data_IF_547715254797
#
_entry.id   IF_547715254797
#
_cell.length_a   1.000
_cell.length_b   1.000
_cell.length_c   1.000
_cell.angle_alpha   90.00
_cell.angle_beta   90.00
_cell.angle_gamma   90.00
#
_symmetry.space_group_name_H-M   'P 1'
#
loop_
_entity.id
_entity.type
_entity.pdbx_description
1 polymer ?
#
# COMPACT_ATOMS: atom_id res chain seq x y z
N UNK A 1 -12.84 4.13 -1.73
CA UNK A 1 -11.36 3.62 -1.69
C UNK A 1 -11.54 3.74 -0.13
N UNK A 2 -11.28 2.48 -0.07
CA UNK A 2 -10.04 2.65 1.87
C UNK A 2 -8.86 2.28 1.79
N UNK A 3 -8.15 2.41 2.47
CA UNK A 3 -6.69 2.06 2.71
C UNK A 3 -6.11 0.69 3.53
N UNK A 4 -5.48 0.08 3.32
CA UNK A 4 -5.05 -1.39 4.27
C UNK A 4 -3.80 -1.49 4.07
N UNK A 5 -3.44 -1.88 5.19
CA UNK A 5 -1.78 -2.05 5.25
C UNK A 5 -1.43 -3.88 5.77
N UNK A 6 -0.66 -4.34 5.33
CA UNK A 6 -0.10 -5.80 5.26
C UNK A 6 1.31 -5.54 5.98
N UNK A 7 1.62 -6.61 7.02
CA UNK A 7 3.12 -6.19 7.39
C UNK A 7 3.47 -7.88 7.66
N UNK A 8 3.48 -8.11 6.85
CA UNK A 8 3.64 -9.87 6.95
C UNK A 8 3.28 -10.71 5.10
N UNK A 9 3.95 -11.03 4.60
CA UNK A 9 5.88 -11.44 4.49
C UNK A 9 6.44 -10.24 4.68
N UNK A 10 5.97 -9.43 3.60
CA UNK A 10 6.52 -7.85 3.45
C UNK A 10 5.46 -6.88 3.79
N UNK A 11 5.80 -5.57 4.18
CA UNK A 11 5.10 -4.31 4.20
C UNK A 11 4.27 -3.79 3.46
N UNK A 12 3.10 -3.83 2.67
CA UNK A 12 2.52 -3.31 1.91
C UNK A 12 1.45 -2.13 2.51
N UNK A 13 1.68 -1.05 1.54
CA UNK A 13 0.15 -0.18 1.57
C UNK A 13 -0.49 -0.32 0.50
N UNK A 14 -1.65 -0.15 0.49
CA UNK A 14 -2.78 -0.69 -0.70
C UNK A 14 -3.78 0.14 -0.46
N UNK A 15 -4.54 0.67 -2.19
CA UNK A 15 -5.49 1.09 -1.98
C UNK A 15 -6.48 0.03 -2.76
N UNK A 16 -7.54 0.41 -2.00
CA UNK A 16 -9.17 -0.91 -2.58
C UNK A 16 -10.18 -0.50 -2.19
N UNK A 17 -10.83 -1.02 -2.92
CA UNK A 17 -12.60 -0.84 -2.46
C UNK A 17 -13.18 -1.17 -1.11
N UNK A 18 -12.46 -2.58 -0.83
CA UNK A 18 -12.52 -3.58 0.14
C UNK A 18 -11.28 -4.40 0.76
N UNK A 19 -11.62 -5.10 1.87
CA UNK A 19 -10.64 -5.76 2.57
C UNK A 19 -10.14 -6.85 1.31
N UNK A 20 -10.97 -7.90 0.80
CA UNK A 20 -11.17 -8.83 -0.34
C UNK A 20 -10.29 -8.59 -1.38
N UNK A 21 -10.34 -6.78 -2.09
CA UNK A 21 -9.48 -7.06 -2.70
C UNK A 21 -8.14 -6.10 -2.89
N UNK A 22 -8.14 -5.90 -1.62
CA UNK A 22 -6.97 -5.61 -1.03
C UNK A 22 -5.84 -6.62 -1.00
N UNK A 23 -6.55 -7.74 -0.49
CA UNK A 23 -5.71 -9.22 -0.26
C UNK A 23 -5.35 -9.87 -1.65
N UNK A 24 -6.31 -9.71 -2.82
CA UNK A 24 -6.19 -9.93 -3.89
C UNK A 24 -5.45 -9.41 -4.56
N UNK A 25 -5.13 -8.07 -4.66
CA UNK A 25 -3.93 -7.13 -4.86
C UNK A 25 -2.58 -7.35 -4.22
N UNK A 26 -2.37 -7.91 -3.21
CA UNK A 26 -1.31 -7.79 -2.27
C UNK A 26 -0.60 -9.61 -2.66
N UNK A 27 -1.71 -10.40 -3.07
CA UNK A 27 -1.39 -11.75 -3.47
C UNK A 27 -0.89 -11.81 -4.82
N UNK A 28 -1.46 -11.15 -5.67
CA UNK A 28 -0.64 -10.93 -7.10
C UNK A 28 0.28 -10.29 -7.00
N UNK A 29 0.66 -9.52 -6.26
CA UNK A 29 2.02 -8.87 -6.10
C UNK A 29 3.00 -9.48 -6.12
N UNK A 30 2.61 -10.08 -4.62
CA UNK A 30 4.13 -10.60 -3.87
C UNK A 30 4.06 -11.97 -4.49
N UNK A 31 2.83 -12.51 -5.15
CA UNK A 31 3.07 -13.86 -4.99
C UNK A 31 2.94 -15.05 -4.31
N UNK A 32 2.93 -14.32 -2.56
CA UNK A 32 2.45 -15.12 -1.79
C UNK A 32 1.23 -14.85 -0.96
N UNK A 33 0.61 -15.89 -0.53
CA UNK A 33 -0.90 -15.81 0.27
C UNK A 33 -0.80 -14.96 1.43
N UNK A 34 -1.49 -14.26 1.67
CA UNK A 34 -2.00 -13.79 3.48
C UNK A 34 -3.40 -13.87 4.26
N UNK A 35 -3.04 -13.93 5.12
CA UNK A 35 -4.46 -14.11 5.77
C UNK A 35 -4.86 -13.15 5.98
N UNK A 36 -6.46 -13.11 6.14
CA UNK A 36 -7.45 -11.92 6.45
C UNK A 36 -6.86 -11.17 7.63
N UNK A 37 -6.37 -11.70 8.33
CA UNK A 37 -6.66 -10.61 9.94
C UNK A 37 -5.23 -10.10 9.88
N UNK A 38 -4.26 -10.29 8.61
CA UNK A 38 -2.87 -9.69 8.94
C UNK A 38 -3.20 -8.39 7.80
N UNK A 39 -4.07 -8.17 7.22
CA UNK A 39 -4.77 -7.19 6.33
C UNK A 39 -5.82 -6.23 7.07
N UNK A 40 -5.01 -5.28 7.41
CA UNK A 40 -5.67 -4.16 8.62
C UNK A 40 -6.03 -2.91 7.75
N UNK A 41 -7.68 -2.72 8.01
CA UNK A 41 -7.60 -1.33 7.47
C UNK A 41 -6.88 0.10 8.40
N UNK A 42 -6.62 1.02 7.57
CA UNK A 42 -6.06 2.22 8.19
C UNK A 42 -6.18 3.27 7.78
N UNK A 43 -6.55 4.37 8.48
CA UNK A 43 -6.88 5.82 8.03
C UNK A 43 -6.33 6.32 6.96
N UNK A 44 -7.00 7.22 6.39
CA UNK A 44 -6.43 7.79 4.60
C UNK A 44 -5.38 8.65 4.76
N UNK A 45 -5.32 9.34 6.35
CA UNK A 45 -4.38 10.22 6.72
C UNK A 45 -2.87 9.48 7.08
N UNK A 46 -3.37 8.29 7.83
CA UNK A 46 -2.09 7.40 8.23
C UNK A 46 -1.55 7.20 6.75
N UNK A 47 -2.44 6.78 6.31
CA UNK A 47 -2.19 5.91 4.56
C UNK A 47 -1.17 6.90 4.10
N UNK A 48 -1.97 8.45 3.80
CA UNK A 48 -0.97 9.19 3.12
C UNK A 48 0.37 9.32 4.07
N UNK A 49 0.42 9.65 5.31
CA UNK A 49 1.54 10.05 5.76
C UNK A 49 3.08 9.08 5.70
N UNK A 50 2.24 7.65 5.60
CA UNK A 50 3.46 6.10 5.22
C UNK A 50 3.55 6.54 3.73
N UNK A 51 3.02 6.95 2.80
CA UNK A 51 2.66 7.11 0.93
C UNK A 51 4.17 8.32 1.01
N UNK A 52 3.94 9.01 1.98
CA UNK A 52 5.08 10.56 1.68
C UNK A 52 6.48 9.97 2.20
N UNK A 53 6.78 9.16 3.12
CA UNK A 53 7.95 8.43 3.64
C UNK A 53 8.38 7.35 3.26
N UNK A 54 7.09 7.22 2.10
CA UNK A 54 8.16 6.19 0.98
C UNK A 54 9.32 6.67 -0.21
N UNK A 55 9.71 5.90 -0.54
CA UNK A 55 11.46 6.01 -1.57
C UNK A 55 10.93 5.05 -3.26
N UNK A 56 11.45 5.45 -4.29
CA UNK A 56 11.23 4.27 -5.42
C UNK A 56 12.75 3.58 -4.74
N UNK A 57 12.48 2.72 -5.49
CA UNK A 57 13.36 1.77 -5.85
C UNK A 57 14.94 2.11 -5.83
N UNK A 58 14.84 3.00 -6.79
CA UNK A 58 16.30 4.38 -6.41
C UNK A 58 16.27 4.72 -5.26
N UNK A 59 15.50 4.85 -4.86
CA UNK A 59 15.85 5.40 -3.20
C UNK A 59 15.52 6.66 -2.97
N UNK A 60 15.45 7.55 -4.18
CA UNK A 60 14.51 8.64 -4.44
C UNK A 60 13.17 9.39 -3.87
N UNK A 61 12.89 10.48 -3.26
CA UNK A 61 12.26 10.79 -2.46
C UNK A 61 10.79 11.34 -3.81
N UNK A 62 9.74 10.76 -3.71
CA UNK A 62 8.33 11.11 -4.76
C UNK A 62 8.05 12.25 -4.25
N UNK A 63 7.79 13.39 -5.64
CA UNK A 63 7.46 15.12 -5.26
C UNK A 63 6.05 14.73 -5.11
N UNK A 64 5.84 15.65 -4.25
CA UNK A 64 4.52 15.89 -3.86
C UNK A 64 3.47 16.01 -4.45
N UNK A 65 3.36 16.53 -5.58
CA UNK A 65 2.37 16.73 -7.07
C UNK A 65 2.32 15.21 -7.44
N UNK A 66 2.81 14.41 -7.24
CA UNK A 66 2.77 12.86 -7.84
C UNK A 66 2.13 12.27 -7.11
N UNK A 67 2.19 12.25 -5.55
CA UNK A 67 2.21 11.82 -4.61
C UNK A 67 0.21 12.33 -4.62
N UNK A 68 -0.16 13.74 -4.57
CA UNK A 68 -0.89 13.78 -4.54
C UNK A 68 -2.13 13.24 -5.90
N UNK A 69 -1.16 13.45 -6.70
CA UNK A 69 -1.80 12.38 -7.89
C UNK A 69 -2.26 10.77 -7.91
N UNK A 70 -1.32 10.23 -7.43
CA UNK A 70 -1.33 8.90 -7.41
C UNK A 70 -2.76 8.84 -5.78
N UNK A 71 -2.17 8.97 -5.22
CA UNK A 71 -3.16 8.98 -4.04
C UNK A 71 -4.26 9.25 -3.64
N UNK A 72 -4.97 10.09 -4.59
CA UNK A 72 -6.54 10.35 -5.43
C UNK A 72 -6.46 9.84 -5.63
N UNK A 73 -6.29 9.58 -6.98
CA UNK A 73 -6.86 8.44 -8.62
C UNK A 73 -7.52 7.68 -7.78
N UNK A 74 -9.18 7.39 -8.50
CA UNK A 74 -9.88 6.34 -8.70
C UNK A 74 -9.91 4.89 -8.57
N UNK A 75 -8.13 4.47 -8.70
CA UNK A 75 -7.93 3.13 -8.77
C UNK A 75 -7.28 2.73 -7.62
N UNK A 76 -7.25 1.26 -7.76
CA UNK A 76 -6.66 0.54 -6.98
C UNK A 76 -5.36 0.39 -7.13
N UNK A 77 -5.10 0.12 -6.11
CA UNK A 77 -2.67 0.35 -6.44
C UNK A 77 -2.31 -0.38 -5.04
N UNK A 78 -0.97 -0.50 -5.34
CA UNK A 78 -0.12 -0.80 -4.57
C UNK A 78 0.55 0.78 -4.18
N UNK A 79 0.52 1.06 -3.17
CA UNK A 79 0.81 2.86 -2.73
C UNK A 79 2.35 2.50 -2.76
N UNK A 80 3.21 1.20 -1.42
CA UNK A 80 3.86 0.71 -0.93
C UNK A 80 4.20 -0.57 -1.62
N UNK A 81 5.53 -1.18 -1.25
CA UNK A 81 5.97 -2.34 -0.99
C UNK A 81 7.37 -2.03 -0.13
N UNK A 82 7.91 -2.52 0.43
CA UNK A 82 8.98 -2.37 1.25
C UNK A 82 9.48 -4.22 1.70
N UNK A 83 10.06 -4.58 1.40
CA UNK A 83 10.79 -5.88 1.61
C UNK A 83 11.89 -5.95 2.63
N UNK A 84 12.43 -4.47 3.16
CA UNK A 84 13.53 -4.55 4.67
C UNK A 84 12.36 -3.99 5.86
N UNK A 85 11.20 -3.55 5.39
CA UNK A 85 10.60 -3.95 6.65
C UNK A 85 9.73 -5.42 7.60
N UNK A 86 10.30 -6.53 6.68
CA UNK A 86 9.84 -7.56 7.75
C UNK A 86 10.91 -8.03 9.00
#
# INVERSE_FOLDING_TARGET
>A
MNYYEANYPYYALLKASNKNEAITLYNLTIGELIDEEEMIEVSRDYALAMFTSGRTEEGKIIGIYEIILEFNCDNKKVLLIDSALS
#
